data_IF_940238070028
#
_entry.id   IF_940238070028
#
_cell.length_a   1.000
_cell.length_b   1.000
_cell.length_c   1.000
_cell.angle_alpha   90.00
_cell.angle_beta   90.00
_cell.angle_gamma   90.00
#
_symmetry.space_group_name_H-M   'P 1'
#
loop_
_entity.id
_entity.type
_entity.pdbx_description
1 polymer ?
#
# COMPACT_ATOMS: atom_id res chain seq x y z
N UNK A 1 15.64 -43.76 32.67
CA UNK A 1 15.96 -42.42 31.79
C UNK A 1 15.43 -42.51 30.65
N UNK A 2 14.20 -41.44 30.90
CA UNK A 2 13.75 -39.80 30.90
C UNK A 2 14.54 -40.14 29.15
N UNK A 3 13.90 -39.41 28.19
CA UNK A 3 12.93 -37.80 28.53
C UNK A 3 11.86 -37.82 27.75
N UNK A 4 10.81 -37.22 28.70
CA UNK A 4 9.53 -36.66 27.98
C UNK A 4 9.63 -34.99 27.84
N UNK A 5 10.05 -34.82 26.54
CA UNK A 5 10.57 -33.24 26.15
C UNK A 5 8.72 -32.88 25.91
N UNK A 6 8.44 -32.11 26.98
CA UNK A 6 7.08 -31.58 27.57
C UNK A 6 7.85 -30.06 26.24
N UNK A 7 7.00 -30.04 25.20
CA UNK A 7 6.92 -28.92 24.45
C UNK A 7 6.00 -27.39 25.09
N UNK A 8 6.61 -26.65 26.29
CA UNK A 8 5.84 -26.10 26.90
C UNK A 8 5.54 -24.86 25.55
N UNK A 9 4.80 -25.03 25.23
CA UNK A 9 4.29 -23.36 24.36
C UNK A 9 3.90 -22.57 25.17
N UNK A 10 4.40 -21.33 25.49
CA UNK A 10 4.58 -20.65 26.16
C UNK A 10 3.55 -19.74 25.59
N UNK A 11 2.09 -20.12 26.32
CA UNK A 11 1.20 -19.07 26.10
C UNK A 11 1.32 -18.04 26.62
N UNK A 12 2.16 -17.15 25.91
CA UNK A 12 1.39 -15.35 26.26
C UNK A 12 0.38 -15.31 26.10
N UNK A 13 -0.26 -15.26 27.10
CA UNK A 13 -1.70 -14.46 26.81
C UNK A 13 -1.23 -12.76 26.95
N UNK A 14 -1.48 -12.26 25.43
CA UNK A 14 -1.50 -11.04 25.26
C UNK A 14 -2.35 -10.10 26.04
N UNK A 15 -1.71 -9.78 27.18
CA UNK A 15 -2.62 -8.63 27.96
C UNK A 15 -2.16 -6.92 27.04
N UNK A 16 -3.19 -7.30 26.10
CA UNK A 16 -2.55 -6.25 25.10
C UNK A 16 -3.35 -4.85 25.76
N UNK A 17 -2.53 -4.29 26.49
CA UNK A 17 -3.09 -2.87 26.52
C UNK A 17 -3.29 -2.01 25.66
N UNK A 18 -4.58 -1.59 25.14
CA UNK A 18 -4.78 -0.77 23.98
C UNK A 18 -3.45 0.76 24.24
N UNK A 19 -2.79 0.58 23.16
CA UNK A 19 -1.97 1.95 23.15
C UNK A 19 -3.02 2.94 22.85
N UNK A 20 -3.29 3.68 24.13
CA UNK A 20 -4.18 4.78 24.05
C UNK A 20 -3.50 5.79 23.79
N UNK A 21 -3.58 6.42 22.98
CA UNK A 21 -3.60 7.60 22.88
C UNK A 21 -4.75 8.68 22.00
N UNK A 22 -5.35 9.32 22.39
CA UNK A 22 -6.39 9.97 21.70
C UNK A 22 -5.69 10.74 20.54
N UNK A 23 -5.74 10.22 19.31
CA UNK A 23 -5.16 10.65 18.14
C UNK A 23 -3.65 9.72 18.09
N UNK A 24 -2.92 9.44 16.95
CA UNK A 24 -1.42 8.94 16.67
C UNK A 24 -1.12 8.32 15.67
N UNK A 25 -0.33 8.08 14.96
CA UNK A 25 0.46 7.89 14.63
C UNK A 25 -0.51 6.51 13.29
N UNK A 26 -1.04 6.15 14.03
CA UNK A 26 -1.82 4.77 13.29
C UNK A 26 -3.40 5.32 12.88
N UNK A 27 -3.76 6.49 13.30
CA UNK A 27 -5.28 6.93 12.92
C UNK A 27 -4.97 7.47 11.69
N UNK A 28 -6.30 7.86 10.87
CA UNK A 28 -6.58 8.74 10.10
C UNK A 28 -6.69 8.13 8.44
N UNK A 29 -6.25 6.70 8.26
CA UNK A 29 -6.26 6.41 7.12
C UNK A 29 -7.93 6.05 6.80
N UNK A 30 -8.65 6.92 6.28
CA UNK A 30 -9.86 7.25 6.11
C UNK A 30 -10.11 6.89 4.37
N UNK A 31 -9.10 7.33 3.81
CA UNK A 31 -9.47 7.19 1.75
C UNK A 31 -9.00 5.56 2.07
N UNK A 32 -9.90 5.18 1.55
CA UNK A 32 -10.34 3.71 0.78
C UNK A 32 -9.91 4.12 -0.88
N UNK A 33 -8.88 3.22 -1.17
CA UNK A 33 -8.66 2.96 -2.52
C UNK A 33 -8.75 1.78 -2.84
N UNK A 34 -8.99 1.17 -4.16
CA UNK A 34 -8.80 -0.34 -4.68
C UNK A 34 -7.91 -0.26 -6.21
N UNK A 35 -6.95 -1.31 -5.98
CA UNK A 35 -6.38 -1.20 -7.55
C UNK A 35 -5.74 -2.45 -7.31
N UNK A 36 -5.75 -3.58 -8.66
CA UNK A 36 -4.84 -3.86 -9.11
C UNK A 36 -3.24 -3.78 -9.31
N UNK A 37 -2.00 -4.66 -8.81
CA UNK A 37 -0.73 -4.08 -9.43
C UNK A 37 -0.20 -5.51 -9.82
N UNK A 38 1.23 -4.59 -11.06
CA UNK A 38 2.00 -5.46 -12.05
C UNK A 38 2.91 -6.14 -10.93
N UNK A 39 2.78 -7.02 -10.53
CA UNK A 39 3.70 -7.75 -9.51
C UNK A 39 5.27 -8.03 -9.97
N UNK A 40 6.26 -8.09 -9.35
CA UNK A 40 7.54 -8.23 -9.64
C UNK A 40 8.02 -9.84 -10.67
N UNK A 41 6.76 -10.75 -10.80
CA UNK A 41 6.74 -12.09 -11.85
C UNK A 41 6.30 -11.43 -13.20
N UNK A 42 5.77 -10.18 -13.26
CA UNK A 42 4.77 -9.76 -14.49
C UNK A 42 3.36 -10.27 -14.54
N UNK A 43 3.32 -10.35 -13.45
CA UNK A 43 1.31 -10.97 -13.24
C UNK A 43 0.50 -10.26 -12.95
N UNK A 44 -0.71 -9.79 -12.92
CA UNK A 44 -1.49 -8.85 -12.17
C UNK A 44 -1.88 -9.65 -10.87
N UNK A 45 -1.41 -9.06 -9.92
CA UNK A 45 -1.67 -9.12 -8.38
C UNK A 45 -3.15 -8.45 -7.86
N UNK A 46 -3.78 -8.90 -7.20
CA UNK A 46 -4.43 -7.94 -6.55
C UNK A 46 -6.25 -8.73 -6.51
N UNK A 47 -7.13 -7.77 -6.71
CA UNK A 47 -6.95 -6.41 -6.16
C UNK A 47 -6.38 -6.05 -4.85
N UNK A 48 -5.58 -5.07 -4.47
CA UNK A 48 -5.29 -4.46 -2.76
C UNK A 48 -6.20 -3.28 -2.75
N UNK A 49 -6.58 -3.63 -1.23
CA UNK A 49 -7.18 -2.35 -0.66
C UNK A 49 -6.16 -1.33 0.26
N UNK A 50 -6.21 -0.43 -0.38
CA UNK A 50 -5.48 1.06 0.13
C UNK A 50 -5.91 1.78 1.18
N UNK A 51 -5.81 1.22 2.47
CA UNK A 51 -6.24 2.76 3.09
C UNK A 51 -4.62 3.82 3.77
N UNK A 52 -5.76 5.17 2.83
CA UNK A 52 -4.53 6.17 2.57
C UNK A 52 -4.64 7.06 3.62
N UNK A 53 -4.03 7.76 4.47
CA UNK A 53 -4.18 9.56 5.04
C UNK A 53 -2.61 9.80 4.34
N UNK A 54 -3.16 11.69 4.46
CA UNK A 54 -1.93 12.53 4.35
C UNK A 54 -1.11 12.81 5.49
N UNK A 55 0.03 12.97 5.23
CA UNK A 55 0.82 13.20 6.25
C UNK A 55 1.92 14.17 5.81
N UNK A 56 1.95 15.15 5.01
CA UNK A 56 2.02 16.44 4.56
C UNK A 56 1.25 16.88 3.37
N UNK A 57 1.58 18.24 2.79
CA UNK A 57 0.87 18.71 2.04
C UNK A 57 1.59 17.97 0.45
N UNK A 58 2.20 17.09 0.25
CA UNK A 58 3.06 16.55 -0.78
C UNK A 58 3.11 15.00 -0.55
N UNK A 59 2.75 14.57 0.75
CA UNK A 59 2.67 13.00 0.34
C UNK A 59 1.63 12.32 1.30
N UNK A 60 0.82 11.38 0.97
CA UNK A 60 0.01 10.36 0.99
C UNK A 60 0.40 8.62 1.64
N UNK A 61 0.31 8.22 2.88
CA UNK A 61 1.11 7.00 2.86
C UNK A 61 -0.35 5.83 2.88
N UNK A 62 -0.11 4.50 2.54
CA UNK A 62 -1.49 4.00 2.75
C UNK A 62 -0.51 2.36 3.16
N UNK A 63 -1.72 1.87 3.61
CA UNK A 63 -1.60 0.83 4.25
C UNK A 63 -2.25 -0.40 3.40
N UNK A 64 -1.71 -1.83 2.68
CA UNK A 64 -2.20 -2.59 1.83
C UNK A 64 -2.57 -3.56 2.47
N UNK A 65 -3.86 -3.90 1.76
CA UNK A 65 -4.44 -5.35 2.52
C UNK A 65 -5.26 -5.95 1.33
N UNK A 66 -4.60 -7.00 1.11
CA UNK A 66 -6.08 -8.28 -0.17
C UNK A 66 -7.57 -7.83 0.39
N UNK A 67 -7.91 -7.41 1.07
CA UNK A 67 -9.08 -7.89 1.18
C UNK A 67 -9.72 -6.58 2.65
N UNK A 68 -11.02 -6.80 2.55
CA UNK A 68 -11.47 -5.60 3.66
C UNK A 68 -11.77 -6.27 4.86
N UNK A 69 -11.55 -7.52 4.99
CA UNK A 69 -11.72 -8.08 6.31
C UNK A 69 -10.87 -7.51 7.39
N UNK A 70 -11.44 -7.67 8.44
CA UNK A 70 -10.68 -7.16 9.65
C UNK A 70 -9.26 -7.64 10.24
N UNK A 71 -8.85 -8.70 9.91
CA UNK A 71 -8.37 -9.71 10.13
C UNK A 71 -7.44 -9.87 8.69
N UNK A 72 -7.46 -9.10 7.62
CA UNK A 72 -6.52 -9.29 6.53
C UNK A 72 -5.16 -8.88 6.97
N UNK A 73 -4.11 -9.69 6.43
CA UNK A 73 -2.85 -9.33 7.04
C UNK A 73 -2.73 -7.50 6.10
N UNK A 74 -1.68 -6.83 6.83
CA UNK A 74 -0.77 -5.89 6.13
C UNK A 74 0.16 -6.95 5.34
N UNK A 75 -0.36 -6.74 3.88
CA UNK A 75 0.71 -7.33 2.86
C UNK A 75 2.02 -6.08 2.38
N UNK A 76 1.50 -5.04 2.80
CA UNK A 76 2.10 -3.60 2.01
C UNK A 76 2.18 -2.07 1.90
N UNK A 77 3.27 -1.09 1.93
CA UNK A 77 2.83 0.13 1.92
C UNK A 77 2.90 0.44 0.62
N UNK A 78 2.14 1.63 0.49
CA UNK A 78 2.41 2.61 -0.50
C UNK A 78 2.68 4.11 -0.29
N UNK A 79 3.35 4.80 -0.89
CA UNK A 79 3.29 6.24 -1.02
C UNK A 79 2.92 7.04 -1.95
N UNK A 80 1.69 7.65 -1.94
CA UNK A 80 1.60 9.12 -3.13
C UNK A 80 2.34 9.96 -2.95
N UNK A 81 3.40 10.72 -4.00
CA UNK A 81 4.56 11.27 -3.48
C UNK A 81 4.20 12.21 -4.51
N UNK A 82 4.33 13.87 -3.98
CA UNK A 82 3.49 14.85 -5.34
C UNK A 82 4.82 14.93 -6.56
N UNK A 83 4.42 14.72 -7.81
CA UNK A 83 5.00 15.02 -8.51
C UNK A 83 6.41 15.21 -8.98
N UNK A 84 6.45 16.31 -8.61
CA UNK A 84 6.99 17.71 -8.48
C UNK A 84 8.51 17.19 -7.48
N UNK A 85 8.04 16.79 -6.38
CA UNK A 85 8.70 16.29 -5.07
C UNK A 85 9.23 15.04 -5.62
N UNK A 86 8.45 14.08 -6.15
CA UNK A 86 9.24 12.55 -6.20
C UNK A 86 10.09 12.75 -7.96
N UNK A 87 9.77 13.94 -8.71
CA UNK A 87 10.68 13.61 -9.60
C UNK A 87 11.56 14.25 -9.23
N UNK A 88 11.92 15.39 -8.96
CA UNK A 88 12.85 16.26 -8.23
C UNK A 88 13.98 15.16 -7.40
N UNK A 89 13.19 14.82 -6.80
CA UNK A 89 14.41 14.07 -5.70
C UNK A 89 14.63 12.65 -6.31
N UNK A 90 14.07 11.82 -7.20
CA UNK A 90 14.14 10.36 -7.32
C UNK A 90 15.40 10.53 -8.72
N UNK A 91 16.00 10.06 -8.97
CA UNK A 91 16.74 9.98 -10.41
C UNK A 91 15.78 8.78 -10.94
N UNK A 92 15.30 9.57 -12.95
CA UNK A 92 15.08 8.86 -13.51
C UNK A 92 15.08 7.20 -13.43
N UNK A 93 15.94 6.63 -13.65
CA UNK A 93 16.19 5.60 -13.78
C UNK A 93 15.90 4.59 -12.05
N UNK A 94 15.42 5.29 -11.01
CA UNK A 94 15.12 5.09 -9.82
C UNK A 94 13.61 5.03 -9.56
N UNK A 95 13.32 6.29 -10.17
CA UNK A 95 11.87 6.14 -10.57
C UNK A 95 11.13 5.30 -11.91
N UNK A 96 11.82 4.78 -12.77
CA UNK A 96 11.46 3.74 -13.56
C UNK A 96 11.16 3.07 -13.54
N UNK A 97 11.83 2.42 -12.13
CA UNK A 97 12.30 0.61 -11.92
C UNK A 97 11.08 0.86 -10.69
N UNK A 98 10.88 1.61 -9.89
CA UNK A 98 10.13 1.93 -8.81
C UNK A 98 9.21 2.67 -8.12
N UNK A 99 8.63 3.71 -9.28
CA UNK A 99 7.42 4.18 -8.87
C UNK A 99 6.90 4.09 -10.71
N UNK A 100 6.22 4.49 -10.47
CA UNK A 100 4.40 4.98 -11.44
C UNK A 100 3.75 5.90 -11.36
N UNK A 101 3.44 6.92 -12.49
CA UNK A 101 2.37 7.80 -12.39
C UNK A 101 0.97 7.77 -12.25
N UNK A 102 0.14 8.17 -11.18
CA UNK A 102 -1.15 7.72 -10.83
C UNK A 102 -2.10 8.26 -11.88
N UNK A 103 -1.94 9.59 -12.78
CA UNK A 103 -2.74 10.09 -13.77
C UNK A 103 -2.84 9.15 -14.58
N UNK A 104 -1.74 8.06 -15.13
CA UNK A 104 -1.84 6.88 -16.11
C UNK A 104 -2.30 6.39 -15.52
N UNK A 105 -2.36 5.64 -14.42
CA UNK A 105 -2.85 3.94 -13.72
C UNK A 105 -4.33 4.90 -13.51
N UNK A 106 -4.80 5.42 -13.13
CA UNK A 106 -6.22 6.43 -13.04
C UNK A 106 -6.67 6.15 -14.50
N UNK A 107 -6.33 6.98 -15.43
CA UNK A 107 -6.56 6.60 -17.24
C UNK A 107 -7.13 5.37 -17.32
N UNK A 108 -6.38 4.42 -16.69
CA UNK A 108 -6.65 2.44 -17.29
C UNK A 108 -7.84 2.18 -16.63
N UNK A 109 -8.59 2.84 -16.05
CA UNK A 109 -10.22 2.81 -15.54
C UNK A 109 -10.27 1.49 -14.37
N UNK A 110 -9.04 1.23 -13.86
CA UNK A 110 -8.80 0.17 -13.18
C UNK A 110 -8.75 0.57 -11.39
N UNK A 111 -8.37 1.78 -11.06
CA UNK A 111 -8.68 2.73 -10.20
C UNK A 111 -9.71 2.77 -9.47
N UNK A 112 -10.45 2.29 -8.51
CA UNK A 112 -11.62 2.52 -7.20
C UNK A 112 -10.74 3.55 -5.96
N UNK A 113 -11.86 4.11 -5.97
CA UNK A 113 -12.05 5.26 -4.76
C UNK A 113 -13.58 4.70 -4.35
N UNK A 114 -13.33 3.77 -2.88
CA UNK A 114 -14.45 3.50 -2.28
C UNK A 114 -14.82 4.18 -1.07
N UNK A 115 -15.95 3.80 -0.82
CA UNK A 115 -16.16 4.23 0.60
C UNK A 115 -16.86 5.80 0.72
N UNK A 116 -17.42 6.47 -0.91
CA UNK A 116 -17.54 7.57 -0.72
C UNK A 116 -19.04 7.76 -1.82
N UNK A 117 -19.75 8.24 -0.99
CA UNK A 117 -20.88 7.90 -2.08
C UNK A 117 -21.06 9.43 -3.02
N UNK A 118 -20.42 10.47 -2.67
CA UNK A 118 -20.70 11.65 -3.32
C UNK A 118 -19.63 11.49 -4.71
N UNK A 119 -20.15 11.13 -5.63
CA UNK A 119 -19.68 11.46 -6.89
C UNK A 119 -18.07 12.59 -7.76
N UNK A 120 -18.71 13.93 -7.11
CA UNK A 120 -18.29 14.83 -7.02
C UNK A 120 -16.55 14.96 -6.09
N UNK A 121 -17.16 14.45 -5.27
CA UNK A 121 -16.04 13.96 -4.02
C UNK A 121 -14.82 12.89 -4.86
N UNK A 122 -15.53 12.12 -4.97
CA UNK A 122 -14.84 11.20 -6.05
C UNK A 122 -14.00 11.70 -7.04
N UNK A 123 -14.70 12.63 -7.54
CA UNK A 123 -13.94 13.05 -8.67
C UNK A 123 -12.88 13.69 -8.23
N UNK A 124 -12.90 14.47 -7.31
CA UNK A 124 -11.68 15.61 -6.83
C UNK A 124 -10.48 14.82 -6.63
N UNK A 125 -10.64 13.67 -5.40
CA UNK A 125 -9.87 13.29 -4.90
C UNK A 125 -8.91 12.30 -6.19
N UNK A 126 -9.70 11.92 -7.30
CA UNK A 126 -8.91 11.46 -8.53
C UNK A 126 -8.55 12.26 -8.82
N UNK A 127 -8.73 13.41 -9.40
CA UNK A 127 -7.72 14.63 -9.97
C UNK A 127 -6.76 15.24 -8.98
N UNK A 128 -6.75 14.99 -7.62
CA UNK A 128 -5.92 15.21 -6.89
C UNK A 128 -4.69 13.98 -6.94
N UNK A 129 -5.24 12.89 -6.76
CA UNK A 129 -3.98 11.45 -7.15
C UNK A 129 -3.05 11.50 -8.07
N UNK A 130 -4.41 12.01 -9.36
CA UNK A 130 -3.51 12.34 -10.04
C UNK A 130 -2.30 13.40 -10.49
N UNK A 131 -2.34 13.97 -9.61
CA UNK A 131 -0.93 14.89 -9.49
C UNK A 131 0.05 14.51 -8.43
N UNK A 132 0.15 13.03 -8.19
CA UNK A 132 1.30 12.35 -7.67
C UNK A 132 2.03 11.28 -8.28
N UNK A 133 2.80 10.28 -7.96
CA UNK A 133 3.54 9.61 -8.21
C UNK A 133 3.37 8.53 -7.12
N UNK A 134 3.02 7.39 -7.36
CA UNK A 134 2.80 5.90 -6.07
C UNK A 134 4.37 5.24 -6.58
N UNK A 135 4.78 4.80 -5.10
CA UNK A 135 5.95 4.00 -4.84
C UNK A 135 4.93 3.07 -3.79
N UNK A 136 6.01 1.35 -4.40
CA UNK A 136 5.08 0.03 -3.60
C UNK A 136 5.51 -0.55 -2.69
N UNK A 137 5.75 -0.80 -1.57
CA UNK A 137 6.12 -1.62 -1.30
C UNK A 137 5.86 -2.92 -0.61
N UNK A 138 5.77 -4.29 -1.08
CA UNK A 138 5.18 -5.35 -1.13
C UNK A 138 5.99 -6.63 -0.12
N UNK A 139 5.39 -6.42 1.47
CA UNK A 139 6.10 -6.99 2.35
C UNK A 139 6.11 -8.38 2.80
N UNK A 140 4.66 -9.55 2.09
CA UNK A 140 4.40 -10.48 2.62
C UNK A 140 3.51 -10.85 0.78
N UNK A 141 5.05 -11.87 0.81
CA UNK A 141 4.02 -12.17 -1.01
C UNK A 141 3.05 -13.08 -0.76
N UNK A 142 2.36 -13.78 -2.13
CA UNK A 142 1.50 -14.45 -2.35
C UNK A 142 1.96 -15.84 -1.70
N UNK A 143 1.27 -17.02 -1.61
CA UNK A 143 1.86 -18.29 -0.56
C UNK A 143 2.51 -18.33 -0.01
N UNK A 144 2.89 -17.43 0.94
CA UNK A 144 3.84 -17.39 2.33
C UNK A 144 2.77 -17.18 3.17
N UNK A 145 3.36 -18.96 4.06
CA UNK A 145 2.55 -18.55 5.79
C UNK A 145 2.97 -17.47 6.29
N UNK A 146 4.09 -16.84 6.69
CA UNK A 146 4.51 -16.04 7.33
C UNK A 146 5.51 -15.10 6.52
N UNK A 147 5.62 -13.34 6.52
CA UNK A 147 6.47 -12.89 5.67
C UNK A 147 7.84 -12.97 6.05
N UNK A 148 8.76 -13.28 5.06
CA UNK A 148 10.32 -13.57 5.17
C UNK A 148 11.30 -12.70 5.30
N UNK A 149 10.46 -11.39 5.01
CA UNK A 149 11.83 -10.18 5.04
C UNK A 149 12.34 -9.97 3.37
N UNK A 150 11.70 -10.60 2.62
CA UNK A 150 11.51 -10.40 1.18
C UNK A 150 10.60 -9.05 0.69
N UNK A 151 11.48 -8.02 0.36
CA UNK A 151 10.55 -6.81 -0.21
C UNK A 151 10.45 -7.07 -1.97
N UNK A 152 9.34 -6.79 -2.57
CA UNK A 152 8.92 -6.24 -3.86
C UNK A 152 8.61 -4.92 -4.37
N UNK A 153 8.88 -4.34 -5.13
CA UNK A 153 8.47 -3.44 -6.03
C UNK A 153 7.70 -3.05 -6.78
N UNK A 154 6.50 -3.78 -6.31
CA UNK A 154 5.34 -4.36 -7.64
C UNK A 154 4.79 -2.40 -8.68
N UNK A 155 4.60 -2.15 -10.20
CA UNK A 155 4.35 -1.02 -10.52
C UNK A 155 2.67 -1.33 -10.81
N UNK A 156 2.12 0.07 -11.30
CA UNK A 156 0.76 -0.08 -11.23
C UNK A 156 0.46 -1.28 -12.83
N UNK A 157 -0.74 -1.65 -13.20
CA UNK A 157 -1.18 -2.30 -14.25
C UNK A 157 -1.41 -1.15 -14.99
N UNK A 158 -0.62 -1.16 -16.70
CA UNK A 158 -0.43 0.11 -17.45
C UNK A 158 0.74 1.11 -16.82
N UNK A 159 1.85 1.05 -16.11
CA UNK A 159 2.93 1.69 -16.25
C UNK A 159 3.60 2.38 -17.64
N UNK A 160 3.94 3.18 -17.19
CA UNK A 160 5.11 3.77 -18.60
C UNK A 160 6.00 4.45 -18.25
N UNK A 161 7.02 3.99 -18.69
CA UNK A 161 8.60 4.70 -18.68
C UNK A 161 8.58 6.24 -18.73
N UNK A 162 8.92 7.00 -17.61
CA UNK A 162 9.09 8.29 -18.32
C UNK A 162 11.01 8.50 -19.12
N UNK A 163 10.61 9.10 -19.71
CA UNK A 163 11.84 9.64 -21.02
C UNK A 163 12.71 10.63 -20.54
N UNK A 164 11.90 11.86 -19.28
CA UNK A 164 12.72 12.95 -18.24
C UNK A 164 12.14 12.97 -17.01
#
# INVERSE_FOLDING_TARGET
MSFIVLLSVFCIGLMVTPAMSDGGPADGFGLHVQAPHMMADGQIGGPFHHYCKGISNEIIQCLLFPSTDDKAPLVGVEYFVAKDLARKEVPLITWNRNFHDHEVEIATGRVLILDIEDKNKVAEIAAAAAQTDGVIYHLWQPGQKVPDGTVTIPNSVGHKFRTE
#
